data_IF_262976868391
#
_entry.id   IF_262976868391
#
_cell.length_a   1.000
_cell.length_b   1.000
_cell.length_c   1.000
_cell.angle_alpha   90.00
_cell.angle_beta   90.00
_cell.angle_gamma   90.00
#
_symmetry.space_group_name_H-M   'P 1'
#
loop_
_entity.id
_entity.type
_entity.pdbx_description
1 polymer ?
#
# COMPACT_ATOMS: atom_id res chain seq x y z
N UNK A 1 34.09 1.14 3.67
CA UNK A 1 32.84 0.34 3.32
C UNK A 1 32.07 1.10 2.55
N UNK A 2 31.17 0.31 1.67
CA UNK A 2 30.31 0.88 0.89
C UNK A 2 28.97 1.24 1.61
N UNK A 3 28.35 2.57 1.59
CA UNK A 3 27.50 2.72 1.88
C UNK A 3 26.05 2.07 1.71
N UNK A 4 25.80 1.30 2.68
CA UNK A 4 24.22 0.48 2.08
C UNK A 4 23.19 1.23 2.40
N UNK A 5 23.32 1.53 1.00
CA UNK A 5 22.00 2.89 0.74
C UNK A 5 20.35 1.89 1.33
N UNK A 6 19.97 2.36 2.35
CA UNK A 6 18.70 1.88 2.47
C UNK A 6 17.38 2.68 1.66
N UNK A 7 16.48 1.75 0.81
CA UNK A 7 15.97 2.33 0.04
C UNK A 7 14.32 2.48 0.57
N UNK A 8 13.74 3.47 0.80
CA UNK A 8 12.67 3.62 0.97
C UNK A 8 11.55 3.40 -0.02
N UNK A 9 10.57 2.97 0.27
CA UNK A 9 9.09 2.73 -0.89
C UNK A 9 9.20 4.32 -1.44
N UNK A 10 8.16 4.22 -2.47
CA UNK A 10 8.08 5.46 -2.96
C UNK A 10 6.51 5.75 -3.33
N UNK A 11 5.63 4.45 -2.65
CA UNK A 11 4.11 4.98 -2.20
C UNK A 11 3.53 3.67 -1.70
N UNK A 12 2.54 4.22 -0.77
CA UNK A 12 2.42 2.80 0.06
C UNK A 12 0.58 2.75 -0.09
N UNK A 13 -0.43 2.41 -0.48
CA UNK A 13 -1.77 2.63 -0.90
C UNK A 13 -2.37 1.63 0.01
N UNK A 14 -2.83 1.82 1.18
CA UNK A 14 -3.63 1.70 1.93
C UNK A 14 -5.12 1.52 1.36
N UNK A 15 -5.78 0.20 0.73
CA UNK A 15 -6.44 0.30 0.00
C UNK A 15 -7.74 -0.65 1.06
N UNK A 16 -8.71 -0.01 1.96
CA UNK A 16 -9.84 -0.90 2.30
C UNK A 16 -10.85 -1.02 1.25
N UNK A 17 -11.54 -2.23 1.53
CA UNK A 17 -12.46 -2.60 0.66
C UNK A 17 -13.33 -3.94 1.30
N UNK A 18 -14.80 -3.61 0.99
CA UNK A 18 -15.86 -3.92 1.54
C UNK A 18 -15.95 -5.58 1.09
N UNK A 19 -15.79 -6.65 1.52
CA UNK A 19 -16.08 -8.01 0.25
C UNK A 19 -16.84 -8.30 -0.30
N UNK A 20 -17.98 -7.75 0.26
CA UNK A 20 -19.83 -8.32 -0.49
C UNK A 20 -19.76 -7.00 -1.16
N UNK A 21 -19.50 -5.97 -0.90
CA UNK A 21 -19.82 -5.23 -1.98
C UNK A 21 -19.01 -4.18 -2.89
N UNK A 22 -17.61 -4.64 -2.54
CA UNK A 22 -16.87 -3.90 -3.66
C UNK A 22 -16.94 -2.45 -3.39
N UNK A 23 -17.31 -1.99 -2.51
CA UNK A 23 -17.04 -0.85 -2.01
C UNK A 23 -15.23 -0.05 -1.68
N UNK A 24 -14.91 0.71 -1.92
CA UNK A 24 -13.37 0.84 -1.47
C UNK A 24 -13.16 2.51 -0.24
N UNK A 25 -12.93 1.52 0.92
CA UNK A 25 -12.80 3.03 1.36
C UNK A 25 -11.66 3.63 2.02
N UNK A 26 -11.46 4.64 1.74
CA UNK A 26 -10.34 5.51 1.55
C UNK A 26 -9.53 5.52 3.13
N UNK A 27 -10.96 5.76 3.99
CA UNK A 27 -10.50 6.60 5.21
C UNK A 27 -11.04 5.32 6.47
N UNK A 28 -10.86 5.19 7.65
CA UNK A 28 -11.47 4.45 9.29
C UNK A 28 -12.66 5.32 9.24
N UNK A 29 -13.17 6.34 9.48
CA UNK A 29 -14.25 6.84 9.71
C UNK A 29 -15.43 5.99 8.32
N UNK A 30 -14.99 6.20 7.33
CA UNK A 30 -16.26 5.67 6.43
C UNK A 30 -16.57 4.04 6.38
N UNK A 31 -15.69 3.14 7.17
CA UNK A 31 -15.59 2.11 7.50
C UNK A 31 -16.18 1.46 8.64
N UNK A 32 -16.21 2.63 9.69
CA UNK A 32 -17.36 2.73 10.86
C UNK A 32 -18.82 3.22 10.61
N UNK A 33 -18.78 4.08 9.54
CA UNK A 33 -20.33 4.34 9.36
C UNK A 33 -21.12 3.37 9.03
N UNK A 34 -20.38 2.57 7.83
CA UNK A 34 -20.99 1.21 7.29
C UNK A 34 -21.24 0.20 8.27
N UNK A 35 -20.60 0.40 8.97
CA UNK A 35 -21.09 -0.55 10.11
C UNK A 35 -20.92 -1.99 9.87
N UNK A 36 -19.67 -2.30 8.84
CA UNK A 36 -19.26 -3.49 8.19
C UNK A 36 -18.80 -4.83 9.32
N UNK A 37 -19.15 -5.78 9.45
CA UNK A 37 -18.59 -6.90 9.99
C UNK A 37 -16.97 -7.05 10.14
N UNK A 38 -16.19 -7.16 10.34
CA UNK A 38 -14.91 -7.72 10.66
C UNK A 38 -14.22 -8.18 9.35
N UNK A 39 -15.07 -9.00 9.66
CA UNK A 39 -15.01 -10.90 8.39
C UNK A 39 -15.10 -10.42 7.21
N UNK A 40 -15.61 -9.32 6.69
CA UNK A 40 -16.16 -8.92 5.21
C UNK A 40 -14.94 -7.89 4.91
N UNK A 41 -14.36 -6.89 5.92
CA UNK A 41 -13.40 -5.93 5.51
C UNK A 41 -12.24 -6.66 5.14
N UNK A 42 -11.52 -5.85 3.64
CA UNK A 42 -9.99 -6.78 2.95
C UNK A 42 -9.54 -5.48 3.10
N UNK A 43 -8.18 -5.43 4.06
CA UNK A 43 -7.19 -4.43 4.22
C UNK A 43 -6.14 -4.68 3.18
N UNK A 44 -5.81 -4.33 1.80
CA UNK A 44 -4.50 -4.46 1.29
C UNK A 44 -3.66 -3.37 1.40
N UNK A 45 -2.36 -3.14 1.68
CA UNK A 45 -1.51 -3.09 1.24
C UNK A 45 -0.71 -3.06 0.56
N UNK A 46 -0.59 -1.79 -0.43
CA UNK A 46 0.31 -2.44 -1.79
C UNK A 46 1.83 -1.22 -1.27
N UNK A 47 2.37 -1.94 -1.47
CA UNK A 47 4.30 -1.25 -1.38
C UNK A 47 4.51 -1.05 -2.51
N UNK A 48 4.80 0.27 -3.32
CA UNK A 48 5.27 0.07 -4.47
C UNK A 48 7.34 0.68 -4.40
N UNK A 49 8.00 -0.17 -4.44
CA UNK A 49 9.72 0.26 -4.61
C UNK A 49 9.82 1.06 -5.51
N UNK A 50 10.73 2.23 -5.15
CA UNK A 50 11.43 3.05 -6.44
C UNK A 50 12.21 1.87 -7.76
N UNK A 51 11.77 2.71 -8.95
CA UNK A 51 13.07 2.33 -9.64
C UNK A 51 14.23 1.85 -9.43
N UNK A 52 14.95 1.26 -9.16
CA UNK A 52 16.27 0.40 -9.02
C UNK A 52 17.48 0.86 -10.67
N UNK A 53 17.80 1.82 -10.65
CA UNK A 53 19.14 2.33 -11.49
C UNK A 53 20.27 0.95 -11.19
N UNK A 54 20.18 -0.41 -12.19
CA UNK A 54 20.96 -1.01 -11.71
C UNK A 54 22.27 -1.04 -13.14
N UNK A 55 22.20 -0.12 -13.76
CA UNK A 55 22.90 0.20 -14.91
C UNK A 55 23.87 1.51 -14.30
N UNK A 56 24.69 0.81 -13.58
CA UNK A 56 26.16 1.88 -13.27
C UNK A 56 26.32 2.48 -14.40
N UNK A 57 26.50 3.95 -14.56
CA UNK A 57 26.68 4.78 -15.59
C UNK A 57 28.38 3.80 -16.52
N UNK A 58 27.62 3.45 -17.74
CA UNK A 58 28.77 2.97 -18.23
C UNK A 58 29.94 3.36 -18.44
N UNK A 59 31.14 3.51 -18.07
CA UNK A 59 32.14 4.99 -18.71
C UNK A 59 33.33 3.23 -18.83
#
# INVERSE_FOLDING_TARGET
>A
MDEIKMLTPEKIITTIKNKKTGEVYKTEEALKAANIPEEDVQRDVTVIMPALDLFAKTK
#
